data_IF_888552759814
#
_entry.id   IF_888552759814
#
_cell.length_a   1.000
_cell.length_b   1.000
_cell.length_c   1.000
_cell.angle_alpha   90.00
_cell.angle_beta   90.00
_cell.angle_gamma   90.00
#
_symmetry.space_group_name_H-M   'P 1'
#
loop_
_entity.id
_entity.type
_entity.pdbx_description
1 polymer ?
#
# COMPACT_ATOMS: atom_id res chain seq x y z
N UNK A 1 9.76 -17.18 11.98
CA UNK A 1 8.78 -17.23 11.27
C UNK A 1 8.60 -16.20 10.64
N UNK A 2 9.15 -15.25 10.16
CA UNK A 2 8.93 -13.91 10.12
C UNK A 2 8.99 -13.05 8.79
N UNK A 3 8.79 -13.99 7.67
CA UNK A 3 8.58 -13.45 5.92
C UNK A 3 7.08 -12.84 6.03
N UNK A 4 5.97 -12.98 6.38
CA UNK A 4 4.84 -12.58 5.87
C UNK A 4 4.66 -10.98 6.12
N UNK A 5 5.46 -9.98 6.03
CA UNK A 5 5.56 -8.61 5.70
C UNK A 5 6.66 -7.69 5.42
N UNK A 6 6.65 -8.82 4.75
CA UNK A 6 8.76 -8.30 2.93
C UNK A 6 7.93 -7.27 2.36
N UNK A 7 6.97 -7.25 2.30
CA UNK A 7 6.12 -6.08 0.79
C UNK A 7 5.77 -4.69 1.60
N UNK A 8 5.70 -4.86 3.03
CA UNK A 8 5.54 -3.70 3.66
C UNK A 8 6.67 -2.92 4.40
N UNK A 9 6.84 -1.99 4.43
CA UNK A 9 8.37 -0.94 4.85
C UNK A 9 7.72 0.10 5.75
N UNK A 10 7.95 0.01 7.02
CA UNK A 10 8.14 1.25 7.25
C UNK A 10 9.15 2.27 7.36
N UNK A 11 9.10 3.89 7.17
CA UNK A 11 10.02 4.41 7.06
C UNK A 11 9.78 5.78 8.07
N UNK A 12 10.25 6.10 8.86
CA UNK A 12 10.49 7.03 9.61
C UNK A 12 10.98 8.27 9.17
N UNK A 13 9.98 9.23 9.33
CA UNK A 13 9.85 10.65 9.11
C UNK A 13 11.03 11.15 10.26
N UNK A 14 12.27 11.44 9.82
CA UNK A 14 13.28 12.29 10.98
C UNK A 14 13.13 13.78 10.76
N UNK A 15 11.49 14.06 11.78
CA UNK A 15 11.74 15.66 11.72
C UNK A 15 12.13 15.52 13.43
N UNK A 16 13.26 16.37 13.48
CA UNK A 16 14.12 16.16 14.96
C UNK A 16 12.41 17.18 15.66
N UNK A 17 11.92 16.39 16.65
CA UNK A 17 10.97 17.67 17.44
C UNK A 17 11.18 17.88 18.74
N UNK A 18 11.08 19.38 18.71
CA UNK A 18 11.81 19.65 20.24
C UNK A 18 10.71 19.76 21.27
N UNK A 19 9.68 19.01 20.91
CA UNK A 19 8.49 18.84 22.38
C UNK A 19 8.24 17.24 21.54
N UNK A 20 7.72 16.40 22.43
CA UNK A 20 7.15 14.75 21.45
C UNK A 20 5.86 14.71 21.02
N UNK A 21 5.90 15.05 19.91
CA UNK A 21 4.64 14.66 19.39
C UNK A 21 4.69 13.42 18.71
N UNK A 22 3.39 12.83 18.25
CA UNK A 22 3.36 11.55 17.72
C UNK A 22 4.53 11.34 16.51
N UNK A 23 4.96 9.90 16.46
CA UNK A 23 6.21 9.98 15.69
C UNK A 23 5.75 9.71 14.31
N UNK A 24 5.42 9.92 13.79
CA UNK A 24 4.83 9.84 12.44
C UNK A 24 5.41 9.25 11.26
N UNK A 25 5.06 7.88 10.49
CA UNK A 25 5.77 7.01 10.06
C UNK A 25 5.36 6.96 8.40
N UNK A 26 5.88 6.96 7.32
CA UNK A 26 5.91 6.68 5.96
C UNK A 26 5.52 4.91 5.83
N UNK A 27 4.57 4.59 5.62
CA UNK A 27 4.36 2.84 4.83
C UNK A 27 4.56 2.63 3.65
N UNK A 28 5.69 2.22 3.20
CA UNK A 28 5.42 1.81 1.72
C UNK A 28 4.92 -0.20 2.00
N UNK A 29 4.48 0.04 0.46
CA UNK A 29 3.73 -1.03 0.09
C UNK A 29 4.53 -1.29 -1.56
N UNK A 30 4.70 -2.78 -1.42
CA UNK A 30 5.09 -2.93 -2.70
C UNK A 30 4.21 -3.58 -3.31
N UNK A 31 3.51 -3.48 -4.43
CA UNK A 31 2.76 -4.56 -5.43
C UNK A 31 2.92 -4.15 -6.64
N UNK A 32 2.39 -5.20 -7.47
CA UNK A 32 2.69 -5.81 -8.92
C UNK A 32 1.08 -5.60 -9.35
N UNK A 33 1.14 -4.32 -10.09
CA UNK A 33 0.35 -3.86 -11.10
C UNK A 33 -0.42 -4.83 -12.52
N UNK A 34 -1.43 -5.43 -12.65
CA UNK A 34 -2.04 -5.85 -13.80
C UNK A 34 -2.93 -5.02 -14.40
N UNK A 35 -2.65 -3.72 -15.16
CA UNK A 35 -3.91 -3.44 -15.57
C UNK A 35 -4.53 -4.26 -17.41
N UNK A 36 -5.49 -3.27 -17.55
CA UNK A 36 -6.69 -3.80 -18.35
C UNK A 36 -7.25 -4.94 -17.66
N UNK A 37 -8.04 -5.32 -16.47
CA UNK A 37 -8.23 -5.86 -15.58
C UNK A 37 -9.59 -5.95 -15.92
N UNK A 38 -10.89 -6.75 -16.46
CA UNK A 38 -12.30 -6.66 -16.64
C UNK A 38 -12.83 -5.58 -15.24
N UNK A 39 -13.61 -4.88 -15.27
CA UNK A 39 -14.40 -4.18 -13.89
C UNK A 39 -14.37 -5.11 -12.60
N UNK A 40 -15.39 -6.36 -12.94
CA UNK A 40 -15.38 -7.35 -12.30
C UNK A 40 -14.16 -8.19 -11.49
N UNK A 41 -12.84 -7.94 -12.11
CA UNK A 41 -12.07 -8.54 -11.36
C UNK A 41 -10.93 -7.31 -11.13
N UNK A 42 -11.15 -5.58 -10.65
CA UNK A 42 -10.49 -5.05 -10.42
C UNK A 42 -10.58 -4.97 -8.34
N UNK A 43 -9.34 -5.05 -8.05
CA UNK A 43 -8.86 -5.54 -6.39
C UNK A 43 -7.55 -6.32 -6.45
N UNK A 44 -7.32 -6.25 -5.06
CA UNK A 44 -6.52 -7.02 -4.71
C UNK A 44 -6.25 -8.68 -5.22
N UNK A 45 -5.64 -9.17 -5.77
CA UNK A 45 -5.90 -10.80 -5.59
C UNK A 45 -5.53 -11.78 -5.28
N UNK A 46 -3.79 -11.49 -5.12
CA UNK A 46 -2.92 -12.22 -4.27
C UNK A 46 -1.95 -11.23 -3.22
N UNK A 47 -1.92 -11.87 -1.88
CA UNK A 47 -1.00 -11.40 -0.96
C UNK A 47 0.31 -12.33 -1.27
N UNK A 48 1.71 -11.65 -1.97
CA UNK A 48 2.78 -12.73 -1.96
C UNK A 48 3.63 -12.33 -0.97
N UNK A 49 4.84 -12.89 -0.45
CA UNK A 49 5.70 -12.47 0.42
C UNK A 49 6.13 -11.73 0.36
N UNK A 50 7.06 -11.18 -0.61
CA UNK A 50 7.34 -10.02 -1.01
C UNK A 50 6.64 -8.87 -1.82
N UNK A 51 5.87 -9.05 -2.70
CA UNK A 51 4.36 -8.00 -3.36
C UNK A 51 2.97 -8.52 -3.30
N UNK A 52 2.17 -7.68 -2.92
CA UNK A 52 0.67 -7.13 -3.26
C UNK A 52 0.23 -7.48 -5.04
N UNK A 53 -0.52 -8.88 -5.71
CA UNK A 53 -0.73 -8.50 -6.58
C UNK A 53 -2.20 -7.84 -6.90
N UNK A 54 -2.05 -7.23 -7.79
CA UNK A 54 -3.03 -5.83 -7.84
C UNK A 54 -4.04 -5.84 -9.19
N UNK A 55 -4.84 -6.03 -9.65
CA UNK A 55 -5.65 -5.68 -10.61
C UNK A 55 -5.91 -4.47 -10.89
N UNK A 56 -5.80 -3.55 -11.79
CA UNK A 56 -6.61 -2.20 -12.28
C UNK A 56 -7.55 -2.22 -13.36
N UNK A 57 -8.79 -1.60 -13.43
CA UNK A 57 -9.11 -2.08 -14.85
C UNK A 57 -8.58 -0.36 -15.95
N UNK A 58 -7.80 0.50 -15.21
CA UNK A 58 -7.13 1.11 -15.45
C UNK A 58 -6.34 0.71 -16.79
N UNK A 59 -6.04 1.46 -17.66
CA UNK A 59 -4.79 1.16 -18.89
C UNK A 59 -3.68 1.72 -18.62
N UNK A 60 -2.74 1.47 -19.00
CA UNK A 60 -1.04 1.88 -18.44
C UNK A 60 -1.04 3.04 -19.19
N UNK A 61 -1.75 3.73 -19.66
CA UNK A 61 -1.14 5.41 -20.29
C UNK A 61 -1.78 6.34 -19.18
N UNK A 62 -1.01 7.24 -19.71
CA UNK A 62 -1.08 8.61 -18.81
C UNK A 62 -1.24 8.46 -17.32
N UNK A 63 -0.75 7.77 -16.78
CA UNK A 63 -0.56 7.31 -15.45
C UNK A 63 -2.21 7.22 -14.52
N UNK A 64 -2.94 6.54 -15.26
CA UNK A 64 -4.12 5.81 -14.90
C UNK A 64 -4.01 4.87 -14.18
N UNK A 65 -2.93 4.38 -14.49
CA UNK A 65 -2.82 2.49 -13.83
C UNK A 65 -2.28 3.42 -12.68
N UNK A 66 -1.78 4.25 -11.86
CA UNK A 66 -1.07 5.09 -10.84
C UNK A 66 -2.26 5.37 -10.11
N UNK A 67 -2.99 5.78 -10.37
CA UNK A 67 -4.26 6.91 -10.08
C UNK A 67 -5.19 5.44 -9.39
N UNK A 68 -5.32 4.03 -10.64
CA UNK A 68 -6.37 3.86 -10.09
C UNK A 68 -6.09 2.96 -9.21
N UNK A 69 -4.48 2.07 -8.72
CA UNK A 69 -4.06 1.64 -7.91
C UNK A 69 -4.06 2.72 -6.48
N UNK A 70 -3.73 3.89 -6.19
CA UNK A 70 -3.52 4.66 -5.59
C UNK A 70 -5.19 4.64 -4.54
N UNK A 71 -5.97 4.89 -5.61
CA UNK A 71 -7.20 4.75 -5.33
C UNK A 71 -7.75 3.86 -4.52
N UNK A 72 -7.56 2.38 -5.15
CA UNK A 72 -7.64 1.12 -4.86
C UNK A 72 -7.52 1.09 -2.80
N UNK A 73 -6.01 1.66 -2.92
CA UNK A 73 -5.22 1.34 -1.48
C UNK A 73 -6.29 2.02 -0.52
N UNK A 74 -6.28 3.39 -1.36
CA UNK A 74 -7.04 4.10 -0.24
C UNK A 74 -7.96 3.96 0.15
N UNK A 75 -9.21 3.63 -0.38
CA UNK A 75 -10.48 2.48 -0.41
C UNK A 75 -9.88 1.57 0.87
N UNK A 76 -9.31 0.42 0.73
CA UNK A 76 -9.07 -0.66 1.64
C UNK A 76 -8.51 -0.07 3.09
N UNK A 77 -7.53 0.45 2.77
CA UNK A 77 -6.73 1.08 4.33
C UNK A 77 -7.40 2.25 4.69
N UNK A 78 -8.46 2.48 4.51
CA UNK A 78 -9.89 3.73 4.93
C UNK A 78 -8.69 4.71 5.01
N UNK A 79 -7.77 5.64 4.29
CA UNK A 79 -6.81 6.39 4.11
C UNK A 79 -7.29 7.98 3.07
N UNK A 80 -7.06 9.16 3.19
CA UNK A 80 -6.95 9.48 2.37
C UNK A 80 -6.13 9.79 0.66
N UNK A 81 -6.82 9.77 -0.29
CA UNK A 81 -6.27 9.72 -1.13
C UNK A 81 -4.64 10.82 -1.38
N UNK A 82 -4.75 11.67 -0.93
CA UNK A 82 -3.82 12.64 -0.50
C UNK A 82 -2.74 11.85 -0.02
N UNK A 83 -2.78 10.79 0.99
CA UNK A 83 -1.48 10.88 1.60
C UNK A 83 -0.94 9.71 1.36
N UNK A 84 -1.85 9.32 -0.10
CA UNK A 84 -1.17 7.67 -0.75
C UNK A 84 -0.79 8.30 -2.41
N UNK A 85 1.01 8.27 -2.29
CA UNK A 85 1.54 8.15 -3.45
C UNK A 85 2.15 7.29 -3.76
N UNK A 86 2.56 6.59 -5.63
CA UNK A 86 3.65 6.00 -6.15
C UNK A 86 4.70 6.45 -6.00
N UNK A 87 5.94 5.96 -5.35
CA UNK A 87 7.18 6.56 -5.28
C UNK A 87 7.84 5.77 -6.25
N UNK A 88 7.94 4.50 -6.78
CA UNK A 88 8.48 3.81 -7.72
C UNK A 88 7.88 3.03 -7.99
N UNK A 89 8.67 2.83 -9.68
CA UNK A 89 7.61 2.04 -10.79
C UNK A 89 6.52 2.70 -11.66
N UNK A 90 6.56 3.79 -11.54
CA UNK A 90 5.90 5.10 -12.68
C UNK A 90 5.38 4.12 -14.25
N UNK A 91 6.37 4.09 -14.61
CA UNK A 91 6.80 3.19 -15.91
C UNK A 91 6.61 1.44 -15.72
N UNK A 92 6.39 1.06 -14.53
CA UNK A 92 6.35 -0.47 -14.35
C UNK A 92 5.37 -1.06 -13.91
N UNK A 93 4.89 -2.32 -14.24
CA UNK A 93 3.94 -3.22 -13.09
C UNK A 93 4.26 -3.32 -11.91
N UNK A 94 5.21 -3.66 -11.54
CA UNK A 94 6.36 -3.29 -10.16
C UNK A 94 6.28 -2.24 -9.69
N UNK A 95 5.10 -1.84 -8.34
CA UNK A 95 5.23 -0.15 -8.01
C UNK A 95 5.24 -0.33 -6.20
N UNK A 96 5.85 0.79 -6.34
CA UNK A 96 5.91 0.73 -4.20
C UNK A 96 5.13 2.18 -4.45
N UNK A 97 3.89 1.95 -3.20
CA UNK A 97 3.34 2.94 -3.06
C UNK A 97 3.65 3.17 -1.60
N UNK A 98 3.47 4.68 -1.18
CA UNK A 98 3.64 5.42 -0.30
C UNK A 98 2.60 5.80 1.02
N UNK A 99 2.63 5.19 1.96
CA UNK A 99 1.31 6.17 2.85
C UNK A 99 1.77 6.94 3.72
N UNK A 100 1.86 8.43 3.79
CA UNK A 100 2.12 9.32 4.58
C UNK A 100 1.97 9.16 5.68
N UNK A 101 1.92 9.95 7.04
CA UNK A 101 1.34 10.45 7.87
C UNK A 101 0.84 8.78 8.78
N UNK A 102 1.16 7.86 8.56
CA UNK A 102 0.59 6.51 9.61
C UNK A 102 1.22 6.88 11.10
N UNK A 103 0.79 6.71 11.75
CA UNK A 103 0.83 6.15 13.34
C UNK A 103 1.13 5.46 14.08
N UNK A 104 2.02 5.25 14.35
CA UNK A 104 2.45 3.47 15.20
C UNK A 104 1.72 3.96 16.51
N UNK A 105 0.76 3.07 17.19
CA UNK A 105 0.50 2.90 18.92
C UNK A 105 1.19 2.22 19.00
N UNK A 106 1.21 1.98 20.22
CA UNK A 106 1.13 1.38 21.62
C UNK A 106 1.47 -0.41 21.29
N UNK A 107 1.27 -0.74 19.94
CA UNK A 107 0.92 -1.97 19.44
C UNK A 107 2.79 -2.42 18.37
N UNK A 108 3.16 -1.12 18.22
CA UNK A 108 4.63 -1.30 17.37
C UNK A 108 4.59 -1.11 16.07
N UNK A 109 5.93 -1.53 15.84
CA UNK A 109 5.62 -1.48 14.24
C UNK A 109 5.09 -2.79 13.43
N UNK A 110 5.73 -3.97 14.20
CA UNK A 110 5.06 -5.14 13.83
C UNK A 110 3.81 -5.60 13.67
N UNK A 111 3.16 -5.16 15.35
CA UNK A 111 1.74 -5.21 15.02
C UNK A 111 0.84 -4.51 14.13
N UNK A 112 1.26 -3.52 13.79
CA UNK A 112 0.74 -2.22 13.09
C UNK A 112 0.94 -2.69 11.31
N UNK A 113 1.90 -3.49 11.19
CA UNK A 113 2.33 -4.10 9.66
C UNK A 113 1.45 -5.50 9.79
N UNK A 114 1.02 -5.95 10.41
CA UNK A 114 0.46 -7.12 10.48
C UNK A 114 -0.91 -6.77 10.61
N UNK A 115 -1.16 -5.71 11.34
CA UNK A 115 -2.83 -5.25 11.24
C UNK A 115 -3.21 -4.68 9.57
N UNK A 116 -1.96 -3.99 9.09
CA UNK A 116 -2.31 -3.18 7.36
C UNK A 116 -2.34 -4.97 6.84
N UNK A 117 -1.58 -5.97 6.85
CA UNK A 117 -1.67 -7.23 6.12
C UNK A 117 -3.20 -7.55 6.47
N UNK A 118 -3.62 -7.81 7.24
CA UNK A 118 -4.90 -8.46 7.68
C UNK A 118 -6.30 -7.53 7.37
N UNK A 119 -5.74 -6.15 6.77
CA UNK A 119 -7.44 -5.59 6.24
C UNK A 119 -6.70 -6.17 4.71
N UNK A 120 -5.74 -5.71 4.32
CA UNK A 120 -5.54 -6.44 2.52
C UNK A 120 -6.03 -7.93 2.35
N UNK A 121 -5.89 -8.89 3.00
CA UNK A 121 -6.40 -9.90 2.85
C UNK A 121 -7.70 -9.76 3.08
N UNK A 122 -8.25 -9.12 3.96
CA UNK A 122 -9.89 -9.04 3.89
C UNK A 122 -10.07 -8.11 3.01
N UNK A 123 -10.01 -7.66 2.49
CA UNK A 123 -9.84 -6.82 0.98
C UNK A 123 -9.84 -7.71 -0.16
N UNK A 124 -8.89 -9.02 -0.36
CA UNK A 124 -8.79 -9.89 -1.55
C UNK A 124 -10.18 -10.30 -1.89
N UNK A 125 -9.99 -10.13 -3.29
CA UNK A 125 -11.42 -10.55 -4.05
C UNK A 125 -11.23 -12.02 -3.88
N UNK A 126 -12.34 -12.58 -3.44
CA UNK A 126 -12.58 -14.36 -3.25
C UNK A 126 -13.33 -14.13 -5.07
N UNK A 127 -12.64 -15.01 -6.14
CA UNK A 127 -12.81 -15.98 -7.28
C UNK A 127 -13.98 -16.67 -6.23
#
# INVERSE_FOLDING_TARGET
MSNATQFLRLVQNATKPRTKPPQTYNLQIACNVKPNASGNREGIIAIGPEKVDVCVAAVPRNGEANTAVSRLFAQVLRVPKSTIDVVKGLKSRDKTLCVYGVEIGSEGEEGFLQGVRGKLENAMIRK
#
